data_IF_558495434173
#
_entry.id   IF_558495434173
#
_cell.length_a   1.000
_cell.length_b   1.000
_cell.length_c   1.000
_cell.angle_alpha   90.00
_cell.angle_beta   90.00
_cell.angle_gamma   90.00
#
_symmetry.space_group_name_H-M   'P 1'
#
loop_
_entity.id
_entity.type
_entity.pdbx_description
1 polymer ?
#
# COMPACT_ATOMS: atom_id res chain seq x y z
N UNK A 1 26.92 -10.29 -14.10
CA UNK A 1 27.18 -8.09 -13.93
C UNK A 1 25.85 -7.96 -13.29
N UNK A 2 26.16 -7.17 -12.41
CA UNK A 2 24.84 -6.72 -11.49
C UNK A 2 24.02 -5.66 -11.71
N UNK A 3 22.71 -6.30 -11.97
CA UNK A 3 21.99 -5.56 -12.61
C UNK A 3 21.95 -4.27 -11.85
N UNK A 4 21.59 -2.86 -11.86
CA UNK A 4 21.58 -1.60 -11.59
C UNK A 4 20.91 -1.68 -10.25
N UNK A 5 19.41 -2.00 -10.83
CA UNK A 5 18.52 -2.04 -10.25
C UNK A 5 18.35 -3.24 -9.43
N UNK A 6 19.34 -3.82 -9.08
CA UNK A 6 18.68 -5.41 -8.19
C UNK A 6 18.08 -5.57 -7.30
N UNK A 7 18.33 -4.49 -5.90
CA UNK A 7 17.31 -4.55 -5.15
C UNK A 7 15.82 -3.92 -5.09
N UNK A 8 15.54 -3.40 -6.30
CA UNK A 8 14.27 -3.24 -6.34
C UNK A 8 13.89 -4.29 -7.24
N UNK A 9 14.41 -5.04 -8.12
CA UNK A 9 13.58 -5.95 -8.64
C UNK A 9 13.63 -7.10 -8.07
N UNK A 10 14.42 -7.49 -6.56
CA UNK A 10 14.18 -8.27 -5.85
C UNK A 10 13.00 -8.18 -4.96
N UNK A 11 12.65 -6.74 -4.33
CA UNK A 11 11.27 -6.18 -3.68
C UNK A 11 10.10 -6.74 -4.41
N UNK A 12 10.17 -6.39 -5.87
CA UNK A 12 9.24 -6.72 -6.80
C UNK A 12 8.58 -8.00 -7.22
N UNK A 13 9.74 -8.84 -6.70
CA UNK A 13 9.67 -10.11 -6.98
C UNK A 13 9.22 -11.07 -5.68
N UNK A 14 9.17 -10.40 -4.56
CA UNK A 14 9.22 -10.68 -2.97
C UNK A 14 7.34 -10.11 -2.77
N UNK A 15 7.23 -8.96 -3.58
CA UNK A 15 5.80 -8.04 -3.34
C UNK A 15 4.80 -9.08 -4.19
N UNK A 16 5.36 -9.94 -5.66
CA UNK A 16 4.72 -11.15 -6.34
C UNK A 16 4.52 -12.21 -5.79
N UNK A 17 5.57 -12.52 -4.47
CA UNK A 17 5.63 -13.89 -4.05
C UNK A 17 4.30 -13.54 -2.44
N UNK A 18 4.08 -12.06 -2.01
CA UNK A 18 3.38 -12.05 -0.93
C UNK A 18 1.94 -11.98 -1.58
N UNK A 19 1.59 -11.75 -2.78
CA UNK A 19 0.51 -11.62 -3.53
C UNK A 19 0.43 -12.68 -4.05
N UNK A 20 0.46 -13.94 -4.22
CA UNK A 20 0.41 -15.05 -4.60
C UNK A 20 0.62 -15.54 -5.96
N UNK A 21 1.63 -14.54 -6.68
CA UNK A 21 1.89 -14.76 -7.87
C UNK A 21 3.13 -15.80 -8.02
N UNK A 22 2.50 -16.97 -8.56
CA UNK A 22 3.78 -18.03 -8.88
C UNK A 22 4.97 -18.03 -9.59
N UNK A 23 5.81 -18.45 -9.06
CA UNK A 23 7.53 -18.35 -10.01
C UNK A 23 7.22 -19.22 -11.28
N UNK A 24 8.68 -19.24 -12.03
CA UNK A 24 8.45 -19.30 -13.14
C UNK A 24 8.29 -18.74 -14.64
N UNK A 25 7.99 -19.41 -16.07
CA UNK A 25 7.47 -19.10 -17.23
C UNK A 25 6.75 -17.87 -17.21
N UNK A 26 5.69 -18.11 -16.19
CA UNK A 26 3.84 -17.43 -16.18
C UNK A 26 4.00 -16.27 -15.54
N UNK A 27 5.21 -16.18 -14.83
CA UNK A 27 4.86 -14.66 -13.74
C UNK A 27 5.49 -13.52 -14.93
N UNK A 28 6.26 -13.39 -15.90
CA UNK A 28 6.75 -12.15 -16.55
C UNK A 28 5.44 -11.71 -17.77
N UNK A 29 5.06 -12.81 -18.00
CA UNK A 29 3.67 -13.06 -18.60
C UNK A 29 2.69 -11.94 -18.08
N UNK A 30 2.24 -12.44 -16.70
CA UNK A 30 1.13 -12.10 -15.99
C UNK A 30 1.91 -10.77 -15.57
N UNK A 31 2.68 -10.54 -15.21
CA UNK A 31 3.35 -8.91 -14.95
C UNK A 31 2.91 -7.69 -15.97
N UNK A 32 3.46 -8.31 -17.16
CA UNK A 32 2.99 -7.84 -18.46
C UNK A 32 1.51 -7.31 -18.96
N UNK A 33 0.76 -8.79 -18.53
CA UNK A 33 -0.43 -8.30 -18.23
C UNK A 33 -1.56 -7.43 -17.52
N UNK A 34 -0.53 -7.83 -16.25
CA UNK A 34 -1.44 -6.99 -15.19
C UNK A 34 -1.49 -5.18 -15.66
N UNK A 35 -0.11 -4.79 -16.39
CA UNK A 35 0.23 -3.27 -16.47
C UNK A 35 0.13 -2.90 -17.69
N UNK A 36 -0.64 -3.52 -19.06
CA UNK A 36 -0.50 -3.33 -20.25
C UNK A 36 0.87 -3.10 -20.89
N UNK A 37 2.22 -3.44 -20.48
CA UNK A 37 3.47 -3.66 -21.04
C UNK A 37 3.64 -4.48 -21.86
N UNK A 38 5.14 -4.71 -22.35
CA UNK A 38 5.30 -5.90 -23.16
C UNK A 38 5.97 -6.70 -22.28
N UNK A 39 6.02 -7.51 -22.76
CA UNK A 39 6.92 -9.02 -21.96
C UNK A 39 8.39 -8.73 -21.58
N UNK A 40 9.17 -7.80 -22.62
CA UNK A 40 10.72 -7.29 -22.33
C UNK A 40 10.61 -6.31 -21.17
N UNK A 41 9.39 -5.35 -20.95
CA UNK A 41 9.13 -4.39 -20.15
C UNK A 41 9.11 -5.14 -18.93
N UNK A 42 8.69 -5.76 -18.71
CA UNK A 42 8.16 -6.65 -17.72
C UNK A 42 9.71 -7.38 -17.01
N UNK A 43 10.36 -8.14 -17.91
CA UNK A 43 11.65 -8.84 -17.78
C UNK A 43 12.54 -7.84 -17.67
N UNK A 44 12.81 -6.84 -17.85
CA UNK A 44 13.49 -5.76 -17.17
C UNK A 44 13.73 -5.29 -16.23
N UNK A 45 12.04 -5.50 -15.49
CA UNK A 45 11.78 -4.84 -14.32
C UNK A 45 12.40 -5.95 -13.60
N UNK A 46 11.48 -7.02 -13.32
CA UNK A 46 12.13 -8.44 -12.63
C UNK A 46 13.81 -8.52 -12.99
N UNK A 47 14.20 -7.84 -13.53
CA UNK A 47 15.96 -8.32 -13.53
C UNK A 47 16.52 -7.16 -13.39
N UNK A 48 15.88 -6.04 -12.95
CA UNK A 48 16.68 -5.06 -12.31
C UNK A 48 17.41 -4.37 -13.51
N UNK A 49 16.96 -4.50 -14.80
CA UNK A 49 17.74 -4.01 -16.03
C UNK A 49 16.98 -2.20 -15.94
N UNK A 50 15.85 -1.83 -15.45
CA UNK A 50 15.25 -0.65 -15.49
C UNK A 50 13.88 -0.42 -14.44
N UNK A 51 13.61 0.34 -14.01
CA UNK A 51 12.32 1.09 -12.98
C UNK A 51 11.23 1.18 -13.92
N UNK A 52 10.40 0.66 -13.17
CA UNK A 52 8.44 1.48 -13.59
C UNK A 52 8.97 3.00 -13.60
N UNK A 53 7.97 3.56 -14.13
CA UNK A 53 7.55 4.93 -13.80
C UNK A 53 7.06 4.80 -12.34
N UNK A 54 6.96 6.24 -11.63
CA UNK A 54 6.67 6.28 -9.69
C UNK A 54 5.09 6.24 -10.17
N UNK A 55 4.30 6.54 -11.00
CA UNK A 55 3.08 6.13 -11.31
C UNK A 55 2.51 4.19 -11.20
N UNK A 56 3.33 3.46 -11.41
CA UNK A 56 3.48 2.46 -11.79
C UNK A 56 3.58 2.04 -10.43
N UNK A 57 4.73 2.49 -10.23
CA UNK A 57 5.34 1.91 -8.78
C UNK A 57 4.27 1.85 -7.95
N UNK A 58 3.47 3.20 -7.75
CA UNK A 58 2.28 3.06 -6.80
C UNK A 58 0.60 2.18 -7.09
N UNK A 59 0.84 1.98 -8.32
CA UNK A 59 -0.15 0.88 -8.53
C UNK A 59 0.09 -0.28 -7.74
N UNK A 60 1.28 -0.80 -8.32
CA UNK A 60 2.39 -1.95 -7.73
C UNK A 60 2.11 -2.73 -6.55
N UNK A 61 2.52 -1.40 -5.78
CA UNK A 61 2.22 -1.15 -4.11
C UNK A 61 1.30 -1.59 -3.45
N UNK A 62 -0.02 -0.80 -3.92
CA UNK A 62 -1.27 -0.89 -3.60
C UNK A 62 -1.92 -2.18 -4.40
N UNK A 63 -1.66 -2.87 -5.79
CA UNK A 63 -2.02 -3.76 -6.14
C UNK A 63 -1.59 -5.39 -4.99
N UNK A 64 0.04 -5.04 -4.72
CA UNK A 64 0.33 -6.18 -4.22
C UNK A 64 0.23 -5.94 -2.40
N UNK A 65 -0.05 -5.16 -1.97
CA UNK A 65 -0.51 -4.30 -0.49
C UNK A 65 0.65 -4.54 -0.09
N UNK A 66 1.52 -3.86 -0.57
CA UNK A 66 3.17 -3.29 0.08
C UNK A 66 3.15 -1.73 -0.20
N UNK A 67 4.28 -1.31 0.51
CA UNK A 67 4.50 -0.28 1.41
C UNK A 67 5.02 0.74 -0.15
N UNK A 68 5.07 1.55 -0.70
CA UNK A 68 6.03 2.46 -1.77
C UNK A 68 7.25 2.54 -1.61
N UNK A 69 7.53 3.14 -0.05
CA UNK A 69 8.74 3.18 0.37
C UNK A 69 9.80 1.95 -0.05
N UNK A 70 8.97 0.95 0.51
CA UNK A 70 9.45 -0.24 0.68
C UNK A 70 9.71 -0.99 -0.72
N UNK A 71 8.97 -0.50 -1.48
CA UNK A 71 9.00 -1.17 -2.52
C UNK A 71 10.26 -0.48 -3.25
N UNK A 72 9.90 0.70 -3.79
CA UNK A 72 11.36 1.54 -4.22
C UNK A 72 12.82 1.80 -3.65
N UNK A 73 12.84 1.75 -1.96
CA UNK A 73 13.97 1.97 -1.77
C UNK A 73 14.26 0.99 -0.98
N UNK A 74 13.46 0.47 -0.28
CA UNK A 74 13.91 -1.13 0.70
C UNK A 74 13.79 -0.23 2.19
N UNK A 75 13.17 0.87 2.48
CA UNK A 75 13.39 1.28 3.24
C UNK A 75 11.90 0.64 4.69
N UNK A 76 11.88 0.77 5.54
CA UNK A 76 10.63 0.29 6.24
C UNK A 76 10.02 -1.39 6.11
N UNK A 77 9.07 -1.66 6.43
CA UNK A 77 8.69 -2.95 6.74
C UNK A 77 7.58 -2.90 4.83
N UNK A 78 7.60 -4.42 4.44
CA UNK A 78 6.81 -4.44 3.40
C UNK A 78 5.64 -3.86 3.56
N UNK A 79 4.52 -4.48 4.18
CA UNK A 79 3.56 -4.39 4.52
C UNK A 79 3.83 -2.89 5.08
N UNK A 80 2.29 -1.91 4.45
CA UNK A 80 2.10 -0.74 5.24
C UNK A 80 1.79 -1.22 6.87
N UNK A 81 1.95 -0.61 7.59
CA UNK A 81 2.08 -1.07 9.06
C UNK A 81 0.77 -0.32 9.41
N UNK A 82 0.28 -1.13 9.61
CA UNK A 82 -1.66 -0.61 10.11
C UNK A 82 -1.78 0.32 9.96
N UNK A 83 -1.37 0.88 8.61
CA UNK A 83 -2.25 2.34 7.97
C UNK A 83 -3.48 1.67 7.79
N UNK A 84 -4.55 2.24 8.60
CA UNK A 84 -6.01 2.45 8.51
C UNK A 84 -6.55 2.78 6.74
N UNK A 85 -6.75 1.80 6.09
CA UNK A 85 -7.54 2.58 4.81
C UNK A 85 -8.91 3.25 5.24
N UNK A 86 -8.43 4.47 5.57
CA UNK A 86 -9.84 5.54 5.29
C UNK A 86 -9.54 5.53 4.42
N UNK A 87 -10.69 5.92 3.20
CA UNK A 87 -10.62 6.62 1.89
C UNK A 87 -10.88 7.59 2.32
N UNK A 88 -10.16 8.22 1.77
CA UNK A 88 -9.54 9.67 1.54
C UNK A 88 -10.39 10.61 0.74
N UNK A 89 -11.44 10.00 0.14
CA UNK A 89 -12.62 10.70 -0.30
C UNK A 89 -13.68 10.71 0.76
N UNK A 90 -13.88 10.58 1.87
CA UNK A 90 -15.29 10.74 2.42
C UNK A 90 -15.05 11.57 3.58
N UNK A 91 -13.77 11.87 3.81
CA UNK A 91 -13.58 13.20 4.79
C UNK A 91 -13.54 14.66 4.02
N UNK A 92 -14.85 14.87 3.27
CA UNK A 92 -14.24 16.50 2.58
C UNK A 92 -15.88 16.81 3.30
N UNK A 93 -15.37 18.36 3.80
CA UNK A 93 -15.99 19.45 4.47
C UNK A 93 -16.65 19.46 5.83
N UNK A 94 -16.70 18.83 6.92
CA UNK A 94 -17.16 19.14 8.44
C UNK A 94 -15.92 18.91 9.16
N UNK A 95 -14.63 19.07 9.41
CA UNK A 95 -13.57 18.39 9.67
C UNK A 95 -13.50 18.87 11.10
N UNK A 96 -13.84 20.31 11.44
CA UNK A 96 -13.48 21.05 12.55
C UNK A 96 -14.66 20.47 14.27
N UNK A 97 -15.36 20.14 14.02
CA UNK A 97 -16.08 19.34 14.87
C UNK A 97 -15.93 18.07 15.47
N UNK A 98 -15.19 17.39 14.29
CA UNK A 98 -15.20 15.81 14.37
C UNK A 98 -13.78 16.12 14.80
N UNK A 99 -12.83 16.35 14.12
CA UNK A 99 -11.49 16.76 15.08
C UNK A 99 -11.40 16.97 16.32
N UNK A 100 -12.19 18.40 16.84
CA UNK A 100 -12.76 18.07 18.37
C UNK A 100 -13.37 17.43 19.27
N UNK A 101 -14.63 16.67 18.69
CA UNK A 101 -15.18 15.77 19.71
C UNK A 101 -13.80 14.42 19.98
N UNK A 102 -13.02 14.13 18.60
CA UNK A 102 -11.77 13.27 18.70
C UNK A 102 -10.98 13.57 19.68
N UNK A 103 -11.04 15.15 19.86
CA UNK A 103 -10.31 15.18 20.53
C UNK A 103 -10.76 15.57 22.63
N UNK A 104 -12.03 15.90 22.76
CA UNK A 104 -12.64 15.66 24.13
C UNK A 104 -12.75 14.32 24.09
N UNK A 105 -13.13 12.89 23.01
CA UNK A 105 -13.45 11.60 23.60
C UNK A 105 -11.88 11.27 24.36
N UNK A 106 -10.59 11.63 23.85
CA UNK A 106 -9.12 10.84 23.94
C UNK A 106 -9.29 11.62 25.86
N UNK A 107 -9.81 12.36 26.23
CA UNK A 107 -9.84 13.09 27.49
C UNK A 107 -10.52 12.55 28.47
N UNK A 108 -12.03 12.25 28.41
CA UNK A 108 -12.74 11.19 28.84
C UNK A 108 -12.02 10.27 29.61
N UNK A 109 -12.74 10.15 31.08
CA UNK A 109 -12.68 9.15 31.53
C UNK A 109 -13.36 7.91 30.89
N UNK A 110 -13.01 6.20 30.98
CA UNK A 110 -13.92 5.68 30.88
C UNK A 110 -15.50 5.10 30.82
N UNK A 111 -16.14 5.79 31.97
CA UNK A 111 -17.42 5.99 32.27
C UNK A 111 -17.95 7.07 31.16
N UNK A 112 -17.32 7.97 31.29
CA UNK A 112 -17.88 9.04 30.22
C UNK A 112 -18.09 8.59 28.47
N UNK A 113 -17.07 8.24 28.22
CA UNK A 113 -17.11 7.71 26.89
C UNK A 113 -17.91 6.53 26.81
N UNK A 114 -18.18 5.91 27.78
CA UNK A 114 -19.83 4.85 27.30
C UNK A 114 -20.82 5.35 27.68
N UNK A 115 -20.86 6.45 28.63
CA UNK A 115 -22.13 7.02 28.37
C UNK A 115 -22.35 7.67 27.17
N UNK A 116 -21.64 7.98 26.42
CA UNK A 116 -21.39 9.22 25.08
C UNK A 116 -21.71 8.10 24.47
N UNK A 117 -21.27 6.46 24.12
CA UNK A 117 -21.59 5.54 23.18
C UNK A 117 -22.73 5.34 23.22
N UNK A 118 -23.66 5.45 24.41
CA UNK A 118 -24.99 4.62 25.02
C UNK A 118 -25.90 5.73 24.55
N UNK A 119 -25.50 6.78 24.09
CA UNK A 119 -26.47 8.27 23.80
C UNK A 119 -26.46 8.47 21.92
N UNK A 120 -25.46 8.11 21.73
CA UNK A 120 -24.98 8.43 20.29
C UNK A 120 -25.71 7.20 19.75
N UNK A 121 -25.55 6.09 20.56
CA UNK A 121 -26.42 4.75 19.58
C UNK A 121 -27.95 4.68 19.76
N UNK A 122 -27.95 5.97 20.12
CA UNK A 122 -29.71 5.60 20.11
C UNK A 122 -31.06 6.42 18.85
N UNK A 123 -30.27 6.76 17.65
CA UNK A 123 -30.65 7.22 16.78
C UNK A 123 -30.82 6.35 15.68
#
# INVERSE_FOLDING_TARGET
MTSPHAAFAQRLQLALDLAGIEKGRGRTARLAALYGVSRETARKWLGGLSLPELERMIDMATRFGVALEWLATGRGAPAPGAHIDEPHALYSVQDRDEARLLGLIRRLPRQQRMALLTLLDRD
#
